data_IF_679858200448
#
_entry.id   IF_679858200448
#
_cell.length_a   1.000
_cell.length_b   1.000
_cell.length_c   1.000
_cell.angle_alpha   90.00
_cell.angle_beta   90.00
_cell.angle_gamma   90.00
#
_symmetry.space_group_name_H-M   'P 1'
#
loop_
_entity.id
_entity.type
_entity.pdbx_description
1 polymer ?
#
# COMPACT_ATOMS: atom_id res chain seq x y z
N UNK A 1 -33.97 -27.32 -3.30
CA UNK A 1 -33.11 -26.34 -3.71
C UNK A 1 -33.09 -24.64 -4.15
N UNK A 2 -33.26 -24.03 -2.88
CA UNK A 2 -33.94 -22.89 -3.33
C UNK A 2 -32.60 -22.07 -3.66
N UNK A 3 -32.43 -21.28 -4.83
CA UNK A 3 -31.54 -20.42 -5.65
C UNK A 3 -31.95 -18.94 -5.07
N UNK A 4 -30.65 -18.94 -4.30
CA UNK A 4 -31.33 -17.05 -3.58
C UNK A 4 -31.39 -16.56 -4.66
N UNK A 5 -32.80 -15.60 -4.72
CA UNK A 5 -32.46 -14.32 -5.63
C UNK A 5 -31.69 -13.31 -5.47
N UNK A 6 -30.45 -13.19 -4.90
CA UNK A 6 -29.59 -12.75 -4.34
C UNK A 6 -28.50 -12.78 -5.95
N UNK A 7 -27.84 -13.73 -6.37
CA UNK A 7 -27.32 -14.24 -6.98
C UNK A 7 -27.43 -13.53 -8.24
N UNK A 8 -28.61 -13.58 -8.86
CA UNK A 8 -28.55 -13.46 -10.27
C UNK A 8 -28.35 -11.56 -10.37
N UNK A 9 -28.99 -11.00 -8.98
CA UNK A 9 -28.41 -9.37 -9.51
C UNK A 9 -27.08 -9.28 -9.31
N UNK A 10 -26.15 -10.25 -8.40
CA UNK A 10 -24.51 -9.61 -8.88
C UNK A 10 -24.47 -10.38 -10.00
N UNK A 11 -24.91 -11.32 -10.75
CA UNK A 11 -24.10 -12.37 -11.68
C UNK A 11 -24.56 -10.75 -13.20
N UNK A 12 -25.15 -10.42 -12.95
CA UNK A 12 -25.75 -9.18 -13.98
C UNK A 12 -24.85 -7.75 -13.76
N UNK A 13 -24.66 -7.26 -12.32
CA UNK A 13 -23.52 -6.46 -11.80
C UNK A 13 -22.20 -6.54 -12.61
N UNK A 14 -22.09 -8.23 -12.59
CA UNK A 14 -20.22 -8.52 -12.76
C UNK A 14 -20.17 -8.30 -13.91
N UNK A 15 -21.15 -8.82 -14.81
CA UNK A 15 -21.20 -8.68 -16.36
C UNK A 15 -20.95 -7.31 -17.08
N UNK A 16 -21.95 -6.38 -15.86
CA UNK A 16 -21.94 -5.01 -16.75
C UNK A 16 -21.33 -4.36 -16.52
N UNK A 17 -19.99 -4.68 -15.62
CA UNK A 17 -18.76 -4.69 -14.95
C UNK A 17 -18.02 -4.91 -15.70
N UNK A 18 -17.43 -6.23 -16.28
CA UNK A 18 -16.56 -6.18 -17.33
C UNK A 18 -16.84 -5.88 -18.91
N UNK A 19 -18.29 -5.41 -18.98
CA UNK A 19 -18.33 -4.87 -20.43
C UNK A 19 -17.95 -3.16 -20.37
N UNK A 20 -17.98 -2.88 -19.07
CA UNK A 20 -17.56 -1.31 -19.03
C UNK A 20 -16.05 -1.40 -18.67
N UNK A 21 -15.43 -2.53 -17.87
CA UNK A 21 -13.87 -2.04 -17.55
C UNK A 21 -12.97 -2.89 -18.33
N UNK A 22 -13.16 -3.71 -19.33
CA UNK A 22 -12.92 -4.68 -20.36
C UNK A 22 -11.91 -5.89 -19.12
N UNK A 23 -11.97 -6.05 -17.49
CA UNK A 23 -11.58 -6.35 -16.35
C UNK A 23 -12.73 -7.51 -15.97
N UNK A 24 -12.13 -8.76 -16.01
CA UNK A 24 -13.04 -9.86 -15.15
C UNK A 24 -12.65 -9.79 -13.45
N UNK A 25 -13.64 -9.63 -13.01
CA UNK A 25 -13.93 -9.75 -11.14
C UNK A 25 -13.10 -10.90 -10.61
N UNK A 26 -12.44 -10.77 -10.13
CA UNK A 26 -11.82 -12.21 -9.63
C UNK A 26 -12.08 -11.81 -7.47
N UNK A 27 -13.21 -12.97 -7.06
CA UNK A 27 -14.08 -13.46 -6.45
C UNK A 27 -12.43 -13.89 -5.05
N UNK A 28 -12.85 -13.82 -3.92
CA UNK A 28 -12.19 -14.16 -2.66
C UNK A 28 -11.37 -13.35 -2.54
N UNK A 29 -11.61 -12.02 -2.76
CA UNK A 29 -10.42 -10.91 -2.06
C UNK A 29 -11.46 -10.22 -0.73
N UNK A 30 -10.48 -10.24 0.17
CA UNK A 30 -11.17 -9.27 1.34
C UNK A 30 -10.77 -8.08 1.21
N UNK A 31 -11.17 -6.73 1.52
CA UNK A 31 -10.71 -5.26 1.43
C UNK A 31 -11.20 -4.47 2.91
N UNK A 32 -10.04 -3.87 3.18
CA UNK A 32 -10.59 -3.06 4.26
C UNK A 32 -10.29 -1.51 4.07
N UNK A 33 -11.13 -0.69 3.88
CA UNK A 33 -10.96 1.06 4.10
C UNK A 33 -10.52 1.56 4.87
N UNK A 34 -9.30 1.84 4.92
CA UNK A 34 -8.37 3.18 5.46
C UNK A 34 -8.34 4.06 5.80
N UNK A 35 -8.94 5.16 6.55
CA UNK A 35 -9.51 6.64 6.56
C UNK A 35 -7.95 6.77 7.29
N UNK A 36 -8.11 8.29 6.19
CA UNK A 36 -6.84 9.27 6.94
C UNK A 36 -5.83 9.05 7.14
N UNK A 37 -4.37 9.54 7.84
CA UNK A 37 -3.27 8.88 8.61
C UNK A 37 -3.48 8.37 9.51
N UNK A 38 -4.48 8.60 10.16
CA UNK A 38 -4.46 8.03 11.65
C UNK A 38 -5.19 6.22 11.38
N UNK A 39 -5.42 5.94 10.31
CA UNK A 39 -6.27 4.64 9.64
C UNK A 39 -4.89 4.18 9.18
N UNK A 40 -4.45 4.73 8.17
CA UNK A 40 -3.24 4.39 7.21
C UNK A 40 -1.72 3.98 8.19
N UNK A 41 -1.15 4.81 8.88
CA UNK A 41 -0.24 5.15 9.31
C UNK A 41 0.18 3.87 10.44
N UNK A 42 -0.50 3.24 11.16
CA UNK A 42 -0.56 2.38 12.13
C UNK A 42 -0.70 1.17 11.12
N UNK A 43 -1.05 0.76 10.44
CA UNK A 43 -1.61 -0.83 9.67
C UNK A 43 -0.07 -0.65 8.29
N UNK A 44 0.25 0.65 8.07
CA UNK A 44 1.50 0.48 7.45
C UNK A 44 2.60 0.65 8.42
N UNK A 45 2.50 0.65 9.38
CA UNK A 45 4.12 0.13 10.57
C UNK A 45 4.01 -1.35 10.71
N UNK A 46 2.39 -2.02 11.30
CA UNK A 46 2.51 -3.26 11.13
C UNK A 46 2.49 -4.18 10.07
N UNK A 47 2.93 -3.65 9.00
CA UNK A 47 2.54 -4.39 7.76
C UNK A 47 4.24 -4.11 7.55
N UNK A 48 4.78 -2.96 7.66
CA UNK A 48 6.50 -3.72 7.58
C UNK A 48 7.31 -3.93 8.87
N UNK A 49 6.40 -3.85 10.25
CA UNK A 49 7.37 -4.42 10.88
C UNK A 49 6.96 -6.45 11.48
N UNK A 50 5.86 -6.22 10.54
CA UNK A 50 5.58 -8.07 10.05
C UNK A 50 6.40 -8.69 9.20
N UNK A 51 6.98 -7.78 8.14
CA UNK A 51 7.57 -8.19 6.91
C UNK A 51 9.10 -9.07 7.16
N UNK A 52 9.26 -9.97 6.57
CA UNK A 52 10.44 -11.05 7.11
C UNK A 52 11.16 -11.39 6.18
N UNK A 53 10.88 -10.77 4.53
CA UNK A 53 11.45 -11.30 3.29
C UNK A 53 11.80 -10.05 2.62
N UNK A 54 10.51 -9.29 2.21
CA UNK A 54 10.67 -8.16 1.17
C UNK A 54 9.82 -7.46 1.51
N UNK A 55 10.37 -5.83 1.24
CA UNK A 55 8.95 -4.69 1.23
C UNK A 55 9.35 -3.99 0.13
N UNK A 56 8.42 -3.60 -0.52
CA UNK A 56 8.09 -2.87 -1.82
C UNK A 56 7.14 -1.70 -1.37
N UNK A 57 7.76 -0.40 -1.24
CA UNK A 57 6.91 0.67 -0.97
C UNK A 57 7.11 1.99 -2.31
N UNK A 58 6.35 2.12 -2.49
CA UNK A 58 5.48 3.23 -3.84
C UNK A 58 5.09 4.52 -3.07
N UNK A 59 5.67 5.61 -3.08
CA UNK A 59 5.20 6.84 -3.03
C UNK A 59 5.06 8.05 -3.82
N UNK A 60 4.40 8.18 -4.15
CA UNK A 60 4.47 9.72 -4.72
C UNK A 60 5.71 10.94 -4.21
N UNK A 61 4.74 11.17 -2.57
CA UNK A 61 5.20 12.45 -1.89
C UNK A 61 6.33 11.56 -0.88
N UNK A 62 7.40 12.13 -0.15
CA UNK A 62 8.08 11.86 0.89
C UNK A 62 8.52 13.01 1.65
N UNK A 63 8.65 13.54 3.18
CA UNK A 63 8.79 14.67 3.18
C UNK A 63 9.81 14.30 4.14
N UNK A 64 11.18 15.17 4.30
CA UNK A 64 11.84 14.68 5.70
C UNK A 64 11.10 15.61 6.85
N UNK A 65 10.06 15.01 7.26
CA UNK A 65 9.35 15.65 8.70
C UNK A 65 9.49 14.67 9.46
N UNK A 66 8.68 14.70 10.85
CA UNK A 66 8.48 13.69 11.64
C UNK A 66 8.35 12.29 10.87
N UNK A 67 7.09 12.60 10.81
CA UNK A 67 6.73 10.90 10.37
C UNK A 67 7.52 10.28 9.15
N UNK A 68 7.96 11.43 7.70
CA UNK A 68 9.05 10.55 7.12
C UNK A 68 10.05 10.13 7.51
N UNK A 69 10.89 10.62 8.93
CA UNK A 69 12.28 9.82 9.37
C UNK A 69 11.84 9.07 10.42
N UNK A 70 10.38 8.61 10.19
CA UNK A 70 10.20 7.26 11.03
C UNK A 70 10.04 6.08 10.78
N UNK A 71 9.14 6.45 9.72
CA UNK A 71 8.96 5.00 8.28
C UNK A 71 10.54 4.73 7.51
N UNK A 72 11.74 5.92 7.35
CA UNK A 72 12.95 5.67 7.18
C UNK A 72 13.48 4.81 8.14
N UNK A 73 13.46 4.94 9.70
CA UNK A 73 13.86 4.47 10.34
C UNK A 73 13.60 3.10 10.59
N UNK A 74 12.22 2.91 10.40
CA UNK A 74 11.59 1.41 10.50
C UNK A 74 12.08 0.45 9.03
N UNK A 75 12.24 1.08 7.97
CA UNK A 75 12.48 0.67 6.72
C UNK A 75 14.36 -0.03 6.93
N UNK A 76 14.96 1.19 7.63
CA UNK A 76 16.19 1.12 7.92
C UNK A 76 16.45 0.07 8.83
N UNK A 77 15.73 -0.58 9.80
CA UNK A 77 15.72 -1.32 10.72
C UNK A 77 15.29 -2.40 10.84
N UNK A 78 14.75 -2.65 9.35
CA UNK A 78 14.11 -4.04 8.63
C UNK A 78 15.09 -4.12 7.55
N UNK A 79 15.94 -3.44 6.97
CA UNK A 79 16.77 -3.62 5.99
C UNK A 79 18.39 -4.14 6.86
N UNK A 80 19.00 -3.86 8.36
CA UNK A 80 19.56 -4.26 9.04
C UNK A 80 19.31 -5.52 8.99
N UNK A 81 17.81 -6.22 9.73
CA UNK A 81 17.38 -7.20 9.89
C UNK A 81 17.77 -8.45 8.61
N UNK A 82 18.05 -8.21 7.51
CA UNK A 82 17.98 -9.33 6.16
C UNK A 82 16.78 -8.62 5.37
N UNK A 83 15.72 -8.26 5.34
CA UNK A 83 14.55 -7.63 4.96
C UNK A 83 14.94 -6.73 3.43
N UNK A 84 14.88 -7.36 2.48
CA UNK A 84 15.19 -6.70 0.78
C UNK A 84 14.31 -5.58 1.07
N UNK A 85 15.02 -4.32 1.87
CA UNK A 85 13.26 -2.92 1.35
C UNK A 85 13.81 -2.21 0.12
N UNK A 86 13.00 -2.38 -0.68
CA UNK A 86 13.20 -0.89 -1.98
C UNK A 86 11.99 -0.20 -2.12
N UNK A 87 12.00 1.34 -1.89
CA UNK A 87 11.52 2.46 -1.94
C UNK A 87 11.25 3.29 -3.41
N UNK A 88 10.60 3.34 -3.84
CA UNK A 88 10.24 3.80 -5.30
C UNK A 88 9.45 5.49 -4.96
N UNK A 89 9.89 6.00 -5.06
CA UNK A 89 9.40 7.64 -4.85
C UNK A 89 9.37 8.55 -5.92
N UNK A 90 8.56 9.75 -6.07
CA UNK A 90 8.63 10.42 -7.72
C UNK A 90 9.41 11.86 -6.70
N UNK A 91 10.52 12.18 -7.78
CA UNK A 91 11.57 13.11 -7.10
C UNK A 91 10.90 14.54 -6.89
N UNK A 92 9.74 15.28 -7.70
CA UNK A 92 9.35 16.55 -7.66
C UNK A 92 8.45 16.34 -6.74
N UNK A 93 7.63 15.64 -6.39
CA UNK A 93 6.77 15.09 -5.65
C UNK A 93 7.30 14.82 -3.69
N UNK A 94 8.77 14.74 -4.22
CA UNK A 94 9.82 14.20 -2.74
C UNK A 94 11.10 16.05 -2.66
N UNK A 95 10.57 16.66 -3.42
CA UNK A 95 11.86 18.17 -3.39
C UNK A 95 12.36 18.36 -2.34
N UNK A 96 11.93 18.13 -1.05
CA UNK A 96 12.02 18.44 -0.07
C UNK A 96 13.81 17.21 0.57
N UNK A 97 13.92 15.81 -0.07
CA UNK A 97 15.01 15.47 0.03
C UNK A 97 15.84 15.72 -0.86
N UNK A 98 15.95 16.69 -1.65
CA UNK A 98 16.99 16.71 -2.70
C UNK A 98 18.30 17.23 -2.20
N UNK A 99 18.69 17.09 -0.55
CA UNK A 99 19.73 17.36 -0.38
C UNK A 99 20.20 15.84 0.35
N UNK A 100 19.70 14.23 -0.10
CA UNK A 100 20.25 13.69 -0.18
C UNK A 100 20.44 12.52 1.41
N UNK A 101 20.47 13.77 2.67
CA UNK A 101 20.83 13.23 3.67
C UNK A 101 20.07 12.29 4.31
N UNK A 102 18.65 12.32 4.19
CA UNK A 102 17.44 11.84 4.71
C UNK A 102 17.50 10.50 4.34
N UNK A 103 18.33 9.50 3.74
CA UNK A 103 18.85 8.49 3.43
C UNK A 103 20.29 8.25 3.52
N UNK A 104 21.17 8.53 4.20
CA UNK A 104 22.19 8.99 5.09
C UNK A 104 22.38 8.27 5.73
N UNK A 105 22.61 6.91 6.40
CA UNK A 105 23.34 6.45 7.56
C UNK A 105 23.76 7.11 8.94
#
# INVERSE_FOLDING_TARGET
MRRRSGDLRSQLSDEELFRATGASLIHGNHLRILWDAQGNYPAWEAAIQGARTTIHMEMYVIHNDKTGRHFRDLLAAKARQGVKVRVIYDWFGSLSLLGGWMWKP
#
